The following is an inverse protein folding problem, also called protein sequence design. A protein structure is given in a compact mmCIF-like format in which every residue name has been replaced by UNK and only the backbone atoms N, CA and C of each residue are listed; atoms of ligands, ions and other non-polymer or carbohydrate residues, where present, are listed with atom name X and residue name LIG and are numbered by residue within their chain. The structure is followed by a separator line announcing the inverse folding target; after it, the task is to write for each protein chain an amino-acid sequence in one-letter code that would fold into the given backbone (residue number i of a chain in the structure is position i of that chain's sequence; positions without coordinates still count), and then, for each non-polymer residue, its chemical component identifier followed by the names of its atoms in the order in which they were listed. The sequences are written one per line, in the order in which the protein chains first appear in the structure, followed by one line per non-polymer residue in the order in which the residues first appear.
data_IF_250818574254
#
_entry.id   IF_250818574254
#
_cell.length_a   1.000
_cell.length_b   1.000
_cell.length_c   1.000
_cell.angle_alpha   90.00
_cell.angle_beta   90.00
_cell.angle_gamma   90.00
#
_symmetry.space_group_name_H-M   'P 1'
#
loop_
_entity.id
_entity.type
_entity.pdbx_description
1 polymer ?
#
# COMPACT_ATOMS: atom_id res chain seq x y z
N UNK A 1 5.15 -12.60 -15.79
CA UNK A 1 3.86 -12.35 -14.97
C UNK A 1 4.21 -11.13 -13.61
N UNK A 2 4.13 -9.63 -13.48
CA UNK A 2 3.91 -9.17 -12.37
C UNK A 2 2.64 -9.15 -11.69
N UNK A 3 2.85 -9.21 -10.17
CA UNK A 3 1.28 -9.93 -9.66
C UNK A 3 1.42 -8.07 -8.68
N UNK A 4 -0.28 -8.08 -8.98
CA UNK A 4 -0.62 -6.47 -7.96
C UNK A 4 -1.46 -6.71 -7.19
N UNK A 5 -1.23 -6.65 -5.67
CA UNK A 5 -0.99 -6.51 -4.72
C UNK A 5 -1.66 -5.28 -3.81
N UNK A 6 -2.74 -5.57 -3.61
CA UNK A 6 -3.69 -4.17 -2.78
C UNK A 6 -3.73 -4.30 -1.46
N UNK A 7 -2.73 -3.33 -0.28
CA UNK A 7 -2.44 -3.53 0.88
C UNK A 7 -3.30 -2.05 1.70
N UNK A 8 -3.97 -2.40 2.38
CA UNK A 8 -5.04 -1.90 3.16
C UNK A 8 -4.08 -0.70 4.41
N UNK A 9 -4.21 0.58 3.81
CA UNK A 9 -3.75 1.56 4.94
C UNK A 9 -4.71 1.84 5.90
N UNK A 10 -4.05 2.26 7.10
CA UNK A 10 -4.75 2.99 8.29
C UNK A 10 -5.01 4.39 7.84
N UNK A 11 -4.37 5.33 8.94
CA UNK A 11 -5.04 6.45 9.00
C UNK A 11 -3.32 7.38 8.08
N UNK A 12 -4.01 8.47 7.08
CA UNK A 12 -3.19 8.78 6.78
C UNK A 12 -1.32 9.31 7.03
N UNK A 13 -1.39 9.92 8.14
CA UNK A 13 -0.39 10.27 8.97
C UNK A 13 0.65 9.18 9.20
N UNK A 14 -0.24 8.16 9.26
CA UNK A 14 1.09 6.62 9.34
C UNK A 14 1.51 6.56 7.84
N UNK A 15 0.75 6.12 6.83
CA UNK A 15 1.28 6.18 5.71
C UNK A 15 2.37 7.25 5.28
N UNK A 16 1.92 8.64 5.50
CA UNK A 16 3.08 9.64 4.84
C UNK A 16 4.55 9.59 5.64
N UNK A 17 4.28 8.68 7.31
CA UNK A 17 5.71 9.01 7.40
C UNK A 17 6.17 7.37 7.24
N UNK A 18 5.36 6.45 6.83
CA UNK A 18 6.10 5.42 6.53
C UNK A 18 6.94 5.60 5.02
N UNK A 19 6.13 5.96 4.23
CA UNK A 19 6.48 6.01 3.07
C UNK A 19 7.23 7.63 2.48
N UNK A 20 7.90 8.14 3.94
CA UNK A 20 9.38 9.15 3.72
C UNK A 20 10.24 8.30 3.99
N UNK A 21 9.92 6.74 4.62
CA UNK A 21 10.97 6.03 4.49
C UNK A 21 11.46 4.76 3.62
N UNK A 22 10.38 4.77 2.36
CA UNK A 22 10.53 4.00 1.57
C UNK A 22 9.99 2.27 2.11
N UNK A 23 9.31 2.47 3.42
CA UNK A 23 8.34 1.11 3.81
C UNK A 23 7.12 1.46 4.14
N UNK A 24 6.56 0.01 4.38
CA UNK A 24 5.21 -0.13 5.35
C UNK A 24 5.32 -1.50 6.20
N UNK A 25 4.56 -1.46 6.79
CA UNK A 25 5.13 -2.37 8.17
C UNK A 25 3.68 -2.94 7.80
N UNK A 26 3.73 -4.45 7.74
CA UNK A 26 2.63 -5.24 8.19
C UNK A 26 2.93 -6.62 9.07
N UNK A 27 1.68 -7.10 9.28
CA UNK A 27 2.16 -8.59 10.38
C UNK A 27 2.04 -10.17 9.35
N UNK A 28 3.32 -10.88 10.00
CA UNK A 28 3.36 -12.36 9.01
C UNK A 28 2.25 -12.77 9.06
N UNK A 29 0.90 -12.83 9.68
CA UNK A 29 -0.06 -13.72 9.22
C UNK A 29 -0.88 -13.30 8.09
N UNK A 30 0.12 -12.62 6.86
CA UNK A 30 -0.55 -12.55 5.77
C UNK A 30 0.98 -13.16 4.99
N UNK A 31 0.56 -14.89 5.20
CA UNK A 31 1.54 -15.39 4.28
C UNK A 31 1.54 -15.68 3.14
N UNK A 32 0.21 -15.69 2.48
CA UNK A 32 -0.52 -15.79 1.14
C UNK A 32 0.54 -14.46 0.27
N UNK A 33 0.29 -13.21 1.11
CA UNK A 33 1.57 -12.32 0.36
C UNK A 33 2.58 -12.49 0.25
N UNK A 34 3.03 -12.86 1.58
CA UNK A 34 4.78 -12.99 1.66
C UNK A 34 5.15 -14.15 1.24
N UNK A 35 4.90 -14.70 0.91
CA UNK A 35 5.36 -16.15 0.11
C UNK A 35 5.58 -16.19 -1.23
N UNK A 36 4.23 -14.73 -1.79
CA UNK A 36 4.34 -14.98 -3.47
C UNK A 36 4.60 -13.64 -3.50
N UNK A 37 4.91 -12.72 -2.93
CA UNK A 37 5.29 -11.37 -3.89
C UNK A 37 6.77 -11.48 -4.02
N UNK A 38 7.74 -10.87 -5.17
CA UNK A 38 8.83 -10.86 -5.88
C UNK A 38 8.82 -9.62 -6.16
N UNK A 39 10.41 -9.22 -6.47
CA UNK A 39 10.54 -7.63 -6.37
C UNK A 39 10.31 -7.45 -8.03
N UNK A 40 9.43 -6.23 -8.44
CA UNK A 40 8.71 -6.12 -9.26
C UNK A 40 7.63 -5.61 -9.15
N UNK A 41 6.47 -6.30 -8.45
CA UNK A 41 5.33 -6.83 -8.25
C UNK A 41 4.61 -5.63 -7.54
N UNK A 42 3.66 -5.17 -7.96
CA UNK A 42 2.81 -3.52 -7.85
C UNK A 42 1.96 -3.74 -6.37
N UNK A 43 2.34 -2.69 -5.69
CA UNK A 43 1.90 -2.49 -4.06
C UNK A 43 0.88 -1.33 -4.46
N UNK A 44 -0.45 -1.68 -4.11
CA UNK A 44 -1.72 -0.58 -3.93
C UNK A 44 -1.73 0.08 -2.83
N UNK A 45 -1.58 1.33 -2.07
CA UNK A 45 -2.21 1.36 -0.95
C UNK A 45 -3.44 1.82 -1.18
N UNK A 46 -4.30 1.21 -0.53
CA UNK A 46 -5.80 1.58 -0.34
C UNK A 46 -6.10 1.71 1.16
N UNK A 47 -7.12 3.03 1.17
CA UNK A 47 -8.01 2.87 2.31
C UNK A 47 -9.53 2.57 2.08
N UNK A 48 -10.41 2.53 3.63
CA UNK A 48 -11.36 2.27 3.67
C UNK A 48 -11.96 3.69 3.58
N UNK A 49 -13.56 3.83 3.04
CA UNK A 49 -14.23 4.78 2.66
C UNK A 49 -14.18 5.39 3.57
N UNK A 50 -14.25 7.38 3.81
CA UNK A 50 -13.90 7.99 4.88
C UNK A 50 -15.64 8.67 4.49
N UNK A 51 -16.09 9.68 5.52
CA UNK A 51 -17.12 10.27 5.06
C UNK A 51 -17.59 11.28 3.62
N UNK A 52 -16.32 11.61 3.51
CA UNK A 52 -16.42 12.36 2.28
C UNK A 52 -16.04 11.67 0.91
N UNK A 53 -15.61 10.20 1.04
CA UNK A 53 -15.91 9.77 0.13
C UNK A 53 -17.03 9.17 -0.95
N UNK A 54 -16.68 9.37 -2.10
CA UNK A 54 -17.94 8.93 -3.03
C UNK A 54 -18.23 7.87 -3.28
N UNK A 55 -17.19 6.69 -3.12
CA UNK A 55 -16.94 5.55 -3.07
C UNK A 55 -16.04 4.74 -2.51
N UNK A 56 -16.02 3.06 -2.08
CA UNK A 56 -15.41 2.56 -1.23
C UNK A 56 -13.80 2.16 -1.75
N UNK A 57 -12.61 2.06 -0.96
CA UNK A 57 -11.36 1.77 -1.48
C UNK A 57 -11.15 2.77 -1.45
N UNK A 58 -10.14 3.86 -1.54
CA UNK A 58 -9.92 4.99 -2.63
C UNK A 58 -8.32 4.56 -2.29
N UNK A 59 -7.63 4.29 -3.79
CA UNK A 59 -6.55 4.03 -3.83
C UNK A 59 -5.46 5.75 -3.76
N UNK A 60 -4.78 5.68 -2.33
CA UNK A 60 -3.69 6.58 -2.41
C UNK A 60 -2.15 6.29 -2.69
N UNK A 61 -1.62 5.41 -3.00
CA UNK A 61 -0.30 5.40 -3.71
C UNK A 61 -0.38 4.07 -4.42
N UNK A 62 0.63 3.68 -5.83
CA UNK A 62 0.90 2.62 -6.06
C UNK A 62 2.60 2.57 -5.83
N UNK A 63 3.27 1.71 -5.48
CA UNK A 63 4.65 1.54 -5.58
C UNK A 63 5.03 -0.28 -6.70
N UNK A 64 6.37 0.13 -6.71
CA UNK A 64 7.17 -1.26 -7.13
C UNK A 64 7.84 -2.02 -5.72
N UNK A 65 7.13 -3.42 -5.50
CA UNK A 65 7.79 -4.11 -4.31
C UNK A 65 9.27 -4.16 -4.74
N UNK A 66 10.24 -3.87 -3.81
CA UNK A 66 11.50 -4.66 -3.58
C UNK A 66 12.19 -5.79 -3.04
N UNK A 67 11.70 -5.75 -1.18
CA UNK A 67 12.17 -6.27 -0.60
C UNK A 67 10.87 -6.72 0.66
N UNK A 68 11.36 -7.66 1.44
CA UNK A 68 10.68 -7.82 2.44
C UNK A 68 11.67 -8.45 3.73
N UNK A 69 11.54 -7.76 4.91
CA UNK A 69 12.59 -7.50 6.07
C UNK A 69 11.62 -8.17 7.51
N UNK A 70 12.62 -8.71 8.10
CA UNK A 70 11.51 -9.03 9.47
C UNK A 70 12.36 -7.60 10.50
N UNK A 71 11.80 -6.73 11.08
CA UNK A 71 11.83 -5.71 12.12
C UNK A 71 12.80 -6.02 12.81
N UNK A 72 13.44 -5.14 12.88
CA UNK A 72 14.91 -5.46 13.84
C UNK A 72 14.43 -4.71 15.03
N UNK A 73 13.66 -5.24 16.27
CA UNK A 73 12.95 -4.59 17.33
C UNK A 73 14.18 -4.29 18.57
N UNK A 74 15.58 -4.81 18.13
CA UNK A 74 16.57 -4.53 18.93
C UNK A 74 17.02 -2.66 18.73
N UNK A 75 16.47 -2.11 17.78
CA UNK A 75 16.59 -0.78 17.05
C UNK A 75 15.76 0.02 18.18
N UNK A 76 16.09 0.94 18.78
CA UNK A 76 15.41 1.81 19.39
C UNK A 76 14.45 1.46 18.51
N UNK A 77 12.88 1.91 18.61
CA UNK A 77 11.85 2.22 18.03
C UNK A 77 11.92 3.56 18.58
N UNK A 78 12.48 4.27 17.33
CA UNK A 78 12.24 5.75 17.45
C UNK A 78 10.89 6.06 18.09
N UNK A 79 10.88 6.57 19.23
CA UNK A 79 9.60 6.43 20.55
C UNK A 79 9.13 7.79 19.90
N UNK A 80 9.56 8.34 19.04
CA UNK A 80 8.74 9.50 17.39
C UNK A 80 8.46 8.96 16.77
N UNK A 81 8.18 7.85 16.53
CA UNK A 81 7.44 7.16 15.36
C UNK A 81 5.73 7.54 15.55
N UNK A 82 5.68 8.48 15.34
CA UNK A 82 4.21 8.75 15.69
C UNK A 82 3.40 9.02 16.66
N UNK A 83 3.98 9.64 17.65
CA UNK A 83 2.99 9.54 19.42
C UNK A 83 1.76 8.58 19.77
N UNK A 84 2.81 7.29 19.31
CA UNK A 84 1.70 6.06 19.49
C UNK A 84 2.69 4.93 20.38
N UNK A 85 2.06 5.22 22.12
CA UNK A 85 2.00 3.71 22.96
C UNK A 85 1.63 2.43 22.00
N UNK A 86 2.89 1.72 22.31
CA UNK A 86 3.33 0.25 21.45
C UNK A 86 2.21 -0.86 22.17
N UNK A 87 0.80 -0.37 22.49
CA UNK A 87 0.15 -1.06 23.47
C UNK A 87 -1.25 -1.86 22.52
N UNK A 88 -1.87 -0.98 21.79
CA UNK A 88 -2.97 -1.51 20.80
C UNK A 88 -3.18 -2.14 19.45
N UNK A 89 -2.16 -3.17 19.32
CA UNK A 89 -2.69 -3.43 17.69
C UNK A 89 -1.62 -4.55 17.57
N UNK A 90 -2.21 -5.51 16.41
CA UNK A 90 -1.52 -7.03 15.98
C UNK A 90 0.27 -6.15 15.74
N UNK A 91 1.24 -7.08 16.17
CA UNK A 91 2.84 -6.51 16.00
C UNK A 91 3.05 -6.64 14.84
N UNK A 92 3.41 -5.48 14.00
CA UNK A 92 3.61 -5.40 12.65
C UNK A 92 5.16 -5.63 12.41
N UNK A 93 5.65 -7.00 12.56
CA UNK A 93 6.58 -7.39 12.39
C UNK A 93 7.40 -7.95 11.08
N UNK A 94 6.73 -7.62 9.72
CA UNK A 94 7.36 -7.27 8.71
C UNK A 94 7.49 -6.29 7.80
N UNK A 95 8.58 -5.39 7.45
CA UNK A 95 8.68 -4.29 6.92
C UNK A 95 8.48 -4.84 5.16
N UNK A 96 7.73 -4.17 4.44
CA UNK A 96 7.76 -4.05 2.95
C UNK A 96 8.37 -2.73 2.69
N UNK A 97 9.89 -2.82 1.55
CA UNK A 97 10.32 -1.92 1.23
C UNK A 97 9.78 -1.96 -0.20
N UNK A 98 9.83 -0.50 -1.06
CA UNK A 98 9.39 -0.50 -2.22
C UNK A 98 9.86 0.88 -2.71
N UNK A 99 9.88 0.89 -3.79
CA UNK A 99 10.37 2.06 -4.83
C UNK A 99 9.54 3.03 -6.29
N UNK A 100 9.22 3.71 -6.69
CA UNK A 100 8.52 4.03 -8.03
C UNK A 100 6.97 4.72 -7.12
N UNK A 101 7.76 5.49 -5.80
CA UNK A 101 5.82 5.51 -4.83
C UNK A 101 5.32 7.09 -6.13
N UNK A 102 4.07 6.25 -6.37
CA UNK A 102 2.92 7.61 -7.54
C UNK A 102 2.06 7.48 -6.48
N UNK A 103 2.10 9.02 -6.24
CA UNK A 103 1.55 9.91 -4.95
C UNK A 103 -0.40 10.21 -5.68
N UNK A 104 -1.22 9.65 -5.74
CA UNK A 104 -2.55 9.27 -6.29
C UNK A 104 -3.49 10.09 -5.50
N UNK A 105 -3.35 10.40 -3.98
CA UNK A 105 -4.15 10.98 -3.38
C UNK A 105 -5.38 12.20 -3.85
N UNK A 106 -4.98 13.00 -4.52
CA UNK A 106 -5.68 14.03 -5.43
C UNK A 106 -6.65 13.67 -6.23
N UNK A 107 -6.26 11.89 -6.41
CA UNK A 107 -7.15 11.55 -7.69
C UNK A 107 -7.85 10.86 -7.45
N UNK A 108 -9.65 10.81 -7.88
CA UNK A 108 -10.19 10.35 -8.05
C UNK A 108 -10.50 8.63 -7.97
N UNK A 109 -9.20 7.79 -7.31
CA UNK A 109 -9.49 6.62 -7.76
C UNK A 109 -9.67 5.40 -6.61
N UNK A 110 -10.90 4.81 -6.84
CA UNK A 110 -11.93 3.76 -6.14
C UNK A 110 -11.64 2.23 -6.66
N UNK A 111 -11.44 1.79 -5.84
CA UNK A 111 -11.31 0.30 -6.01
C UNK A 111 -13.13 -0.02 -6.09
N UNK A 112 -13.76 0.49 -5.28
CA UNK A 112 -15.14 0.22 -5.31
C UNK A 112 -15.57 -1.37 -4.56
N UNK A 113 -14.33 -1.66 -3.74
CA UNK A 113 -14.36 -2.74 -3.01
C UNK A 113 -14.60 -2.15 -1.14
N UNK A 114 -15.72 -2.69 -0.54
CA UNK A 114 -16.25 -2.04 0.77
C UNK A 114 -15.41 -2.82 1.55
N UNK A 115 -14.55 -3.93 1.97
CA UNK A 115 -14.16 -4.44 2.72
C UNK A 115 -12.98 -5.20 2.02
N UNK A 116 -11.71 -4.82 1.90
CA UNK A 116 -10.30 -4.91 1.46
C UNK A 116 -9.76 -5.67 2.99
N UNK A 117 -9.43 -6.98 2.82
CA UNK A 117 -8.75 -7.48 3.99
C UNK A 117 -7.50 -6.51 4.07
N UNK A 118 -6.70 -7.01 4.60
CA UNK A 118 -5.14 -5.51 4.94
C UNK A 118 -4.07 -5.81 3.58
N UNK A 119 -4.13 -7.35 3.31
CA UNK A 119 -3.21 -7.56 2.03
C UNK A 119 -4.32 -8.67 1.27
N UNK A 120 -4.58 -8.11 -0.05
CA UNK A 120 -4.81 -8.96 -1.14
C UNK A 120 -4.68 -9.25 -2.37
N UNK A 121 -4.02 -10.36 -3.19
CA UNK A 121 -4.04 -10.48 -4.68
C UNK A 121 -5.43 -9.64 -5.25
N UNK A 122 -4.93 -8.31 -6.18
CA UNK A 122 -5.58 -8.46 -7.30
C UNK A 122 -6.72 -9.03 -8.37
N UNK A 123 -5.91 -9.89 -8.29
CA UNK A 123 -6.60 -11.31 -9.34
C UNK A 123 -7.82 -11.71 -8.70
N UNK A 124 -7.95 -12.08 -6.96
CA UNK A 124 -8.80 -12.58 -6.30
C UNK A 124 -10.24 -11.50 -6.56
N UNK A 125 -9.94 -10.59 -6.82
CA UNK A 125 -11.17 -9.52 -6.49
C UNK A 125 -11.06 -8.43 -7.98
N UNK A 126 -10.69 -8.54 -9.18
CA UNK A 126 -11.07 -8.25 -10.10
C UNK A 126 -12.12 -8.27 -10.59
N UNK A 127 -12.65 -9.41 -10.40
CA UNK A 127 -14.57 -9.18 -10.68
C UNK A 127 -15.26 -8.36 -10.10
N UNK A 128 -14.49 -7.76 -8.87
CA UNK A 128 -15.49 -6.86 -8.08
C UNK A 128 -15.02 -5.40 -8.21
N UNK A 129 -14.03 -5.18 -8.62
CA UNK A 129 -13.18 -3.48 -8.71
C UNK A 129 -13.76 -3.45 -10.24
N UNK A 130 -13.71 -1.76 -9.40
CA UNK A 130 -14.14 -0.59 -10.80
C UNK A 130 -12.52 -0.62 -11.29
N UNK A 131 -11.58 -0.97 -11.27
CA UNK A 131 -10.10 -1.01 -11.35
C UNK A 131 -9.62 -1.94 -12.14
N UNK A 132 -8.54 -1.91 -13.32
CA UNK A 132 -8.29 -2.72 -13.95
C UNK A 132 -6.90 -2.01 -13.53
N UNK A 133 -6.14 -3.00 -12.88
CA UNK A 133 -5.05 -2.71 -11.95
C UNK A 133 -3.97 -2.36 -12.87
N UNK A 134 -3.46 -3.80 -13.81
CA UNK A 134 -2.52 -3.47 -14.98
C UNK A 134 -2.73 -2.55 -15.61
N UNK A 135 -3.73 -2.33 -16.48
CA UNK A 135 -3.98 -0.92 -17.16
C UNK A 135 -3.90 -0.05 -16.04
N UNK A 136 -4.43 0.76 -14.96
CA UNK A 136 -3.95 2.04 -14.12
C UNK A 136 -2.96 2.13 -13.75
N UNK A 137 -1.71 1.27 -13.58
CA UNK A 137 -0.64 1.34 -13.49
C UNK A 137 0.45 2.14 -14.33
N UNK A 138 0.01 1.37 -15.72
CA UNK A 138 0.81 2.05 -17.19
C UNK A 138 0.36 3.47 -17.24
N UNK A 139 -1.51 3.99 -16.97
CA UNK A 139 -1.43 4.93 -17.00
C UNK A 139 -1.11 6.08 -16.60
N UNK A 140 -0.76 5.59 -14.78
CA UNK A 140 -0.23 6.28 -13.71
C UNK A 140 1.56 6.29 -14.07
N UNK A 141 2.40 5.51 -14.48
CA UNK A 141 3.39 5.39 -14.95
C UNK A 141 3.67 6.98 -16.17
N UNK A 142 3.02 6.45 -17.05
CA UNK A 142 3.00 7.23 -18.26
C UNK A 142 2.72 8.75 -17.64
N UNK A 143 1.54 9.10 -17.48
CA UNK A 143 1.53 10.19 -16.83
C UNK A 143 2.02 11.12 -16.07
N UNK A 144 2.50 10.43 -14.65
CA UNK A 144 3.45 10.38 -13.84
C UNK A 144 4.73 11.11 -14.60
N UNK A 145 5.84 10.54 -15.71
CA UNK A 145 6.86 10.76 -16.51
C UNK A 145 6.84 12.46 -16.76
N UNK A 146 5.54 12.80 -17.58
CA UNK A 146 5.15 14.03 -18.35
C UNK A 146 4.86 15.12 -17.18
N UNK A 147 4.45 14.95 -16.12
CA UNK A 147 4.56 16.14 -14.96
C UNK A 147 6.24 16.16 -14.57
N UNK A 148 6.84 14.98 -14.60
CA UNK A 148 8.52 15.59 -14.53
C UNK A 148 9.17 15.96 -15.78
N UNK A 149 8.67 15.80 -16.79
CA UNK A 149 9.33 16.20 -17.83
C UNK A 149 8.95 17.90 -18.17
N UNK A 150 7.80 18.77 -17.62
CA UNK A 150 7.67 19.66 -18.06
C UNK A 150 8.46 21.04 -17.08
#
# INVERSE_FOLDING_TARGET
MTNHWAIQVGKRGNFVFYSSKSYWRINDRWSTFLDNVKEGDKLWFVRNKEPDDINDGKVFAVADFVSKNKVDFTRPLLVQDAGRVANEGPVCNIEIHYTNLYNLESLTLYTGLPLMPRVCSCENITKGSLINYPKEYELIVTYSQIKNSM
#
